data_IF_917053750155
#
_entry.id   IF_917053750155
#
_cell.length_a   1.000
_cell.length_b   1.000
_cell.length_c   1.000
_cell.angle_alpha   90.00
_cell.angle_beta   90.00
_cell.angle_gamma   90.00
#
_symmetry.space_group_name_H-M   'P 1'
#
loop_
_entity.id
_entity.type
_entity.pdbx_description
1 polymer ?
#
# COMPACT_ATOMS: atom_id res chain seq x y z
N UNK A 1 -12.85 5.11 -15.35
CA UNK A 1 -11.60 4.37 -14.54
C UNK A 1 -10.90 5.73 -13.70
N UNK A 2 -11.33 5.12 -12.51
CA UNK A 2 -10.81 5.92 -11.19
C UNK A 2 -9.36 5.60 -10.93
N UNK A 3 -8.39 6.17 -11.11
CA UNK A 3 -7.09 5.39 -10.63
C UNK A 3 -5.64 6.65 -11.01
N UNK A 4 -4.89 6.41 -10.46
CA UNK A 4 -3.55 6.90 -10.40
C UNK A 4 -3.15 6.95 -11.58
N UNK A 5 -2.74 8.33 -12.34
CA UNK A 5 -2.32 8.14 -13.66
C UNK A 5 -0.79 8.76 -13.90
N UNK A 6 -0.61 9.38 -12.51
CA UNK A 6 0.70 9.67 -12.99
C UNK A 6 1.41 10.63 -11.86
N UNK A 7 2.42 10.15 -11.41
CA UNK A 7 3.08 10.91 -10.30
C UNK A 7 4.05 11.33 -10.69
N UNK A 8 4.60 12.60 -10.38
CA UNK A 8 5.96 13.23 -10.24
C UNK A 8 6.39 13.39 -9.07
N UNK A 9 7.84 13.61 -8.81
CA UNK A 9 8.41 14.01 -7.61
C UNK A 9 9.67 15.09 -7.91
N UNK A 10 9.61 15.78 -7.43
CA UNK A 10 10.70 16.86 -7.42
C UNK A 10 11.23 16.98 -5.94
N UNK A 11 12.82 16.91 -6.19
CA UNK A 11 13.72 17.26 -4.74
C UNK A 11 13.60 16.02 -3.67
N UNK A 12 13.32 15.28 -4.25
CA UNK A 12 13.04 13.85 -2.73
C UNK A 12 14.17 13.36 -3.25
N UNK A 13 15.15 12.88 -2.07
CA UNK A 13 16.27 12.23 -2.06
C UNK A 13 16.81 11.68 -3.06
N UNK A 14 16.82 11.27 -3.97
CA UNK A 14 17.85 10.36 -5.63
C UNK A 14 17.13 11.27 -6.45
N UNK A 15 15.74 11.65 -6.49
CA UNK A 15 14.73 11.88 -7.44
C UNK A 15 15.15 13.30 -7.27
N UNK A 16 15.50 14.44 -8.48
CA UNK A 16 15.62 15.31 -9.00
C UNK A 16 14.32 16.12 -9.36
N UNK A 17 13.75 16.00 -11.01
CA UNK A 17 12.10 15.74 -11.03
C UNK A 17 12.03 14.44 -12.03
N UNK A 18 11.53 13.79 -11.62
CA UNK A 18 11.25 12.80 -12.19
C UNK A 18 9.43 12.84 -12.19
N UNK A 19 8.65 12.11 -13.60
CA UNK A 19 7.40 12.17 -13.84
C UNK A 19 7.28 10.61 -14.10
N UNK A 20 6.47 10.12 -13.82
CA UNK A 20 6.15 8.43 -14.31
C UNK A 20 4.62 8.36 -14.55
N UNK A 21 4.38 7.87 -15.89
CA UNK A 21 3.15 7.51 -16.22
C UNK A 21 2.71 5.88 -15.52
N UNK A 22 1.36 5.69 -14.79
CA UNK A 22 1.58 4.32 -14.45
C UNK A 22 -0.09 3.96 -15.16
N UNK A 23 0.59 2.86 -15.00
CA UNK A 23 -0.31 1.51 -16.00
C UNK A 23 -1.14 0.82 -15.43
N UNK A 24 -1.69 -0.34 -15.64
CA UNK A 24 -2.56 -1.57 -14.69
C UNK A 24 -1.45 -2.53 -14.69
N UNK A 25 -0.17 -2.49 -14.93
CA UNK A 25 1.10 -2.82 -14.66
C UNK A 25 1.95 -2.43 -14.70
N UNK A 26 3.19 -1.43 -13.85
CA UNK A 26 4.10 -0.64 -14.18
C UNK A 26 5.67 -1.58 -13.40
N UNK A 27 6.42 -1.75 -14.13
CA UNK A 27 7.70 -2.01 -13.35
C UNK A 27 8.72 -1.36 -13.98
N UNK A 28 9.47 -1.49 -12.63
CA UNK A 28 10.55 -0.14 -12.51
C UNK A 28 12.05 -0.78 -12.27
N UNK A 29 12.32 -0.35 -13.76
CA UNK A 29 14.22 -1.41 -13.88
C UNK A 29 15.27 0.01 -13.77
N UNK A 30 16.36 -0.35 -12.94
CA UNK A 30 17.72 0.72 -13.24
C UNK A 30 18.50 -0.07 -11.89
N UNK A 31 19.73 0.57 -12.43
CA UNK A 31 20.79 0.56 -11.05
C UNK A 31 20.75 0.53 -9.82
N UNK A 32 21.34 0.10 -8.95
CA UNK A 32 21.38 0.45 -7.46
C UNK A 32 21.07 2.10 -7.47
N UNK A 33 20.72 2.82 -6.01
CA UNK A 33 20.68 4.28 -5.96
C UNK A 33 20.16 5.04 -6.88
N UNK A 34 19.03 4.33 -7.78
CA UNK A 34 18.59 5.48 -8.86
C UNK A 34 17.27 5.87 -9.01
N UNK A 35 17.06 5.44 -7.38
CA UNK A 35 15.55 6.25 -7.00
C UNK A 35 14.46 5.44 -7.27
N UNK A 36 14.75 4.47 -7.23
CA UNK A 36 13.37 3.00 -7.42
C UNK A 36 12.71 2.95 -5.82
N UNK A 37 13.12 2.88 -4.98
CA UNK A 37 13.07 2.83 -3.91
C UNK A 37 12.42 3.98 -3.15
N UNK A 38 12.31 5.72 -3.48
CA UNK A 38 12.41 6.38 -3.47
C UNK A 38 11.21 6.91 -4.06
N UNK A 39 10.66 6.41 -5.27
CA UNK A 39 9.50 6.48 -5.69
C UNK A 39 8.16 5.49 -5.47
N UNK A 40 8.58 4.28 -4.59
CA UNK A 40 7.56 3.77 -4.16
C UNK A 40 7.89 4.25 -2.30
N UNK A 41 8.41 5.25 -1.96
CA UNK A 41 8.26 5.86 -0.53
C UNK A 41 7.56 7.19 -0.96
N UNK A 42 7.77 7.89 -2.45
CA UNK A 42 7.18 8.94 -2.81
C UNK A 42 5.61 8.45 -2.51
N UNK A 43 4.87 7.06 -2.99
CA UNK A 43 3.69 6.57 -2.95
C UNK A 43 3.32 6.39 -2.05
N UNK A 44 3.99 5.85 -0.93
CA UNK A 44 3.90 5.81 0.63
C UNK A 44 3.69 6.88 1.28
N UNK A 45 4.13 7.90 0.93
CA UNK A 45 3.85 9.77 1.43
C UNK A 45 2.63 9.97 1.26
N UNK A 46 2.22 9.35 -0.47
CA UNK A 46 0.89 10.04 -0.72
C UNK A 46 0.00 9.30 0.21
N UNK A 47 0.18 8.01 0.07
CA UNK A 47 -1.18 7.17 0.60
C UNK A 47 -1.12 7.43 1.96
N UNK A 48 0.04 7.85 3.20
CA UNK A 48 0.34 8.43 4.68
C UNK A 48 -0.85 9.75 4.67
N UNK A 49 -0.47 10.72 3.58
CA UNK A 49 -1.31 12.06 3.83
C UNK A 49 -2.69 11.78 3.93
N UNK A 50 -2.95 10.77 2.79
CA UNK A 50 -4.18 10.56 2.86
C UNK A 50 -5.11 9.97 4.24
N UNK A 51 -4.48 9.20 4.89
CA UNK A 51 -5.07 8.38 6.13
C UNK A 51 -5.22 9.07 7.34
N UNK A 52 -3.76 9.54 7.75
CA UNK A 52 -3.23 9.89 9.03
C UNK A 52 -2.41 11.03 8.67
N UNK A 53 -3.09 11.94 8.59
CA UNK A 53 -2.54 13.68 8.92
C UNK A 53 -1.16 13.38 8.02
N UNK A 54 -0.41 13.62 7.03
CA UNK A 54 1.03 13.29 6.97
C UNK A 54 2.14 14.06 7.97
N UNK A 55 1.98 14.01 9.36
CA UNK A 55 2.39 15.34 9.99
C UNK A 55 3.89 15.38 10.01
N UNK A 56 4.25 16.48 10.43
CA UNK A 56 6.01 16.54 10.66
C UNK A 56 6.23 15.53 11.56
N UNK A 57 5.08 15.02 12.23
CA UNK A 57 5.50 13.67 13.13
C UNK A 57 5.71 12.51 12.69
N UNK A 58 4.77 11.78 11.89
CA UNK A 58 5.10 10.95 10.65
C UNK A 58 5.73 11.11 10.12
N UNK A 59 6.67 11.92 9.32
CA UNK A 59 7.10 12.07 8.66
C UNK A 59 9.33 11.92 9.33
N UNK A 60 8.70 12.55 10.98
CA UNK A 60 10.35 12.26 11.72
C UNK A 60 10.46 10.84 12.06
N UNK A 61 9.16 10.36 12.13
CA UNK A 61 8.95 8.55 13.18
C UNK A 61 9.79 7.99 11.99
N UNK A 62 9.05 7.94 10.80
CA UNK A 62 8.92 6.88 10.09
C UNK A 62 9.90 6.87 9.13
N UNK A 63 10.20 8.51 8.75
CA UNK A 63 11.07 8.21 7.36
C UNK A 63 12.33 9.50 7.78
N UNK A 64 12.75 9.67 8.56
CA UNK A 64 13.76 9.90 9.23
C UNK A 64 13.37 11.34 9.08
N UNK A 65 12.54 12.03 8.76
CA UNK A 65 12.26 14.11 8.85
C UNK A 65 13.10 14.20 7.04
N UNK A 66 12.80 15.88 7.05
CA UNK A 66 13.04 16.29 6.16
C UNK A 66 14.67 16.40 5.53
N UNK A 67 15.54 16.35 6.59
CA UNK A 67 17.04 16.27 5.91
C UNK A 67 17.23 14.86 5.52
N UNK A 68 16.53 13.73 5.76
CA UNK A 68 16.52 12.65 4.89
C UNK A 68 15.99 12.45 3.87
N UNK A 69 14.64 13.08 3.97
CA UNK A 69 13.62 13.12 2.48
C UNK A 69 13.66 14.34 1.27
N UNK A 70 14.69 15.22 1.87
CA UNK A 70 14.96 16.29 1.04
C UNK A 70 16.27 15.97 -0.14
N UNK A 71 16.17 16.28 -1.28
CA UNK A 71 17.72 15.87 -2.11
C UNK A 71 18.58 17.04 -1.48
N UNK A 72 19.84 16.63 -1.61
CA UNK A 72 20.97 16.94 -1.17
C UNK A 72 20.67 18.19 -1.49
N UNK A 73 21.12 19.17 -0.49
CA UNK A 73 21.47 20.69 -1.25
C UNK A 73 19.71 21.58 -1.43
N UNK A 74 18.52 20.81 -1.53
CA UNK A 74 17.34 21.16 -0.80
C UNK A 74 17.16 21.26 0.41
N UNK A 75 15.57 22.31 0.67
CA UNK A 75 15.17 21.87 1.75
C UNK A 75 13.38 21.94 1.50
N UNK A 76 13.29 21.23 0.47
CA UNK A 76 11.65 21.29 0.32
C UNK A 76 11.75 19.88 -0.69
N UNK A 77 10.22 19.45 -0.82
CA UNK A 77 10.33 18.53 -2.04
C UNK A 77 9.02 18.53 -2.21
N UNK A 78 8.43 17.91 -3.99
CA UNK A 78 7.17 18.35 -4.26
C UNK A 78 6.98 17.06 -4.94
N UNK A 79 5.70 15.82 -4.08
CA UNK A 79 4.95 14.96 -4.86
C UNK A 79 3.37 15.90 -5.83
N UNK A 80 3.78 15.62 -6.57
CA UNK A 80 2.21 15.04 -7.85
C UNK A 80 1.87 14.24 -7.99
N UNK A 81 0.49 14.08 -8.31
CA UNK A 81 -0.38 13.02 -8.31
C UNK A 81 -1.40 13.22 -9.23
N UNK A 82 -1.53 12.85 -10.87
CA UNK A 82 -2.59 13.09 -11.72
C UNK A 82 -3.30 11.88 -11.66
N UNK A 83 -4.91 12.02 -11.46
CA UNK A 83 -6.30 11.13 -10.63
C UNK A 83 -7.20 11.05 -11.86
N UNK A 84 -7.53 9.94 -12.27
CA UNK A 84 -8.60 10.01 -12.71
C UNK A 84 -10.40 10.05 -12.34
N UNK A 85 -11.02 10.78 -13.12
CA UNK A 85 -12.20 10.82 -11.67
C UNK A 85 -13.56 9.81 -12.88
N UNK A 86 -14.47 9.87 -11.84
CA UNK A 86 -15.63 9.02 -12.26
C UNK A 86 -16.01 8.86 -14.27
N UNK A 87 -16.29 10.42 -14.56
CA UNK A 87 -16.04 10.31 -15.77
C UNK A 87 -14.46 10.25 -16.21
N UNK A 88 -14.47 9.64 -17.50
CA UNK A 88 -13.11 9.47 -18.16
C UNK A 88 -12.60 10.44 -18.71
N UNK A 89 -13.14 11.66 -18.93
CA UNK A 89 -12.68 13.07 -18.96
C UNK A 89 -12.06 14.22 -17.85
N UNK A 90 -12.83 13.32 -16.76
CA UNK A 90 -12.53 14.01 -15.77
C UNK A 90 -11.45 13.59 -15.15
N UNK A 91 -10.26 14.80 -14.36
CA UNK A 91 -9.05 14.53 -14.21
C UNK A 91 -8.69 15.52 -13.24
N UNK A 92 -8.13 14.98 -11.88
CA UNK A 92 -7.79 15.57 -10.98
C UNK A 92 -6.32 15.60 -10.70
N UNK A 93 -5.54 16.84 -10.26
CA UNK A 93 -3.93 16.82 -10.28
C UNK A 93 -4.32 17.59 -8.69
N UNK A 94 -3.64 16.41 -8.04
CA UNK A 94 -3.02 16.76 -6.67
C UNK A 94 -1.66 17.09 -6.56
N UNK A 95 -1.68 18.19 -5.70
CA UNK A 95 0.30 18.63 -5.74
C UNK A 95 0.26 18.97 -3.63
N UNK A 96 1.64 17.97 -3.23
CA UNK A 96 1.80 18.11 -1.89
C UNK A 96 3.06 18.77 -1.79
N UNK A 97 3.47 19.62 -1.37
CA UNK A 97 5.08 20.29 -0.97
C UNK A 97 4.91 20.05 -0.09
N UNK A 98 6.54 19.78 0.80
CA UNK A 98 6.89 19.86 2.23
C UNK A 98 8.43 20.56 1.82
N UNK A 99 8.24 22.05 2.88
CA UNK A 99 9.53 22.53 3.50
C UNK A 99 9.73 22.74 4.75
N UNK A 100 11.33 22.70 4.64
CA UNK A 100 11.51 23.53 6.21
C UNK A 100 11.60 22.61 6.71
N UNK A 101 12.31 23.28 8.40
CA UNK A 101 12.43 22.59 10.03
C UNK A 101 12.31 23.60 10.78
N UNK A 102 11.01 23.79 11.48
CA UNK A 102 9.88 23.19 11.70
C UNK A 102 9.24 22.83 10.46
N UNK A 103 8.73 21.58 10.24
CA UNK A 103 8.04 20.98 8.69
C UNK A 103 6.79 22.18 8.03
N UNK A 104 6.73 22.46 7.23
CA UNK A 104 5.70 22.91 6.76
C UNK A 104 4.92 22.23 5.40
N UNK A 105 3.71 21.98 5.63
CA UNK A 105 2.70 21.10 4.09
C UNK A 105 2.04 21.90 3.45
N UNK A 106 2.31 21.84 2.44
CA UNK A 106 1.62 22.92 1.75
C UNK A 106 0.47 22.06 0.74
N UNK A 107 -0.68 22.27 0.31
CA UNK A 107 -1.46 21.10 -0.30
C UNK A 107 -2.25 21.82 -1.21
N UNK A 108 -2.46 21.38 -2.77
CA UNK A 108 -3.44 21.80 -3.38
C UNK A 108 -3.84 21.08 -4.55
N UNK A 109 -5.51 21.05 -5.09
CA UNK A 109 -6.17 19.79 -5.54
C UNK A 109 -6.60 21.08 -6.79
N UNK A 110 -6.46 20.43 -7.91
CA UNK A 110 -7.42 21.01 -8.86
C UNK A 110 -7.86 20.27 -9.91
N UNK A 111 -9.27 20.59 -10.88
CA UNK A 111 -9.36 19.79 -11.78
C UNK A 111 -8.43 20.14 -13.09
N UNK A 112 -9.00 19.21 -13.97
CA UNK A 112 -8.30 19.05 -15.18
C UNK A 112 -8.83 20.75 -16.20
N UNK A 113 -10.04 21.47 -15.46
CA UNK A 113 -10.76 22.66 -15.99
C UNK A 113 -9.64 23.70 -15.25
N UNK A 114 -8.57 23.50 -14.17
CA UNK A 114 -7.99 24.36 -13.46
C UNK A 114 -8.76 25.29 -12.52
N UNK A 115 -9.96 24.51 -11.91
CA UNK A 115 -10.99 25.18 -11.26
C UNK A 115 -10.10 24.36 -9.66
N UNK A 116 -9.74 24.99 -8.92
CA UNK A 116 -9.37 24.68 -7.61
C UNK A 116 -10.50 23.81 -6.79
N UNK A 117 -10.41 23.20 -6.40
CA UNK A 117 -11.52 22.52 -5.09
C UNK A 117 -12.18 23.00 -3.96
N UNK A 118 -11.49 24.49 -4.48
CA UNK A 118 -12.02 25.52 -3.17
C UNK A 118 -13.23 25.94 -3.32
N UNK A 119 -14.15 25.70 -2.67
CA UNK A 119 -15.26 26.32 -1.59
C UNK A 119 -14.70 25.69 -0.47
N UNK A 120 -13.10 25.76 0.09
CA UNK A 120 -12.83 25.53 1.05
C UNK A 120 -11.88 26.21 2.18
N UNK A 121 -11.31 27.56 1.12
CA UNK A 121 -10.59 28.64 2.19
C UNK A 121 -11.89 29.20 3.07
N UNK A 122 -13.27 29.04 2.66
CA UNK A 122 -13.82 29.94 3.80
C UNK A 122 -14.32 29.23 4.69
N UNK A 123 -13.51 27.89 5.28
CA UNK A 123 -14.07 27.03 6.42
C UNK A 123 -12.80 27.47 7.23
N UNK A 124 -11.90 26.96 6.73
CA UNK A 124 -10.39 27.02 7.33
C UNK A 124 -9.03 27.93 6.83
N UNK A 125 -8.92 28.96 6.79
CA UNK A 125 -7.60 29.48 6.04
C UNK A 125 -6.65 29.01 6.39
N UNK A 126 -5.83 28.66 7.38
CA UNK A 126 -4.72 28.05 7.98
C UNK A 126 -4.03 26.90 7.27
N UNK A 127 -4.95 25.89 7.44
CA UNK A 127 -4.61 24.52 7.22
C UNK A 127 -5.54 23.65 6.55
N UNK A 128 -5.36 23.32 4.84
CA UNK A 128 -5.76 22.23 4.08
C UNK A 128 -4.71 21.15 4.07
N UNK A 129 -5.58 20.08 4.73
CA UNK A 129 -4.60 18.56 4.45
C UNK A 129 -5.88 17.65 3.67
N UNK A 130 -5.51 16.85 3.00
CA UNK A 130 -6.43 15.61 2.57
C UNK A 130 -7.30 15.17 3.02
N UNK A 131 -7.35 14.98 4.74
CA UNK A 131 -7.91 14.33 5.41
C UNK A 131 -9.27 15.52 5.71
N UNK A 132 -9.36 16.66 5.01
CA UNK A 132 -10.39 17.68 5.52
C UNK A 132 -11.12 17.26 4.06
N UNK A 133 -10.74 17.20 2.96
CA UNK A 133 -11.28 16.31 2.19
C UNK A 133 -12.41 15.08 1.98
N UNK A 134 -11.97 14.21 3.41
CA UNK A 134 -12.79 13.46 3.61
C UNK A 134 -14.09 13.86 4.34
N UNK A 135 -14.04 15.35 4.90
CA UNK A 135 -15.22 16.22 5.89
C UNK A 135 -15.97 16.78 4.71
N UNK A 136 -15.79 16.73 3.51
CA UNK A 136 -16.05 17.84 2.20
C UNK A 136 -17.17 17.18 1.65
N UNK A 137 -18.28 17.71 1.36
CA UNK A 137 -19.63 17.48 1.28
C UNK A 137 -19.19 17.23 -0.54
N UNK A 138 -18.43 18.10 -1.12
CA UNK A 138 -18.92 17.76 -2.45
C UNK A 138 -17.29 16.38 -2.70
N UNK A 139 -18.63 15.95 -4.00
CA UNK A 139 -18.68 14.42 -4.36
C UNK A 139 -17.23 14.36 -5.02
N UNK A 140 -16.99 15.63 -5.62
CA UNK A 140 -15.39 15.53 -6.65
C UNK A 140 -14.21 15.64 -5.62
N UNK A 141 -14.38 16.10 -4.53
CA UNK A 141 -12.79 15.83 -3.55
C UNK A 141 -12.89 14.43 -3.10
N UNK A 142 -13.85 14.03 -2.47
CA UNK A 142 -14.03 12.52 -2.10
C UNK A 142 -13.53 11.62 -2.99
N UNK A 143 -13.70 11.63 -4.39
CA UNK A 143 -13.58 10.82 -5.76
C UNK A 143 -11.79 10.71 -5.65
N UNK A 144 -11.09 12.17 -4.94
CA UNK A 144 -10.06 12.27 -5.78
C UNK A 144 -9.06 11.35 -3.90
N UNK A 145 -9.73 11.61 -3.09
CA UNK A 145 -9.23 11.36 -2.01
C UNK A 145 -9.39 9.60 -1.55
N UNK A 146 -10.32 9.30 -1.73
CA UNK A 146 -10.81 7.78 -1.63
C UNK A 146 -9.60 6.99 -2.89
N UNK A 147 -8.83 7.29 -3.97
CA UNK A 147 -8.10 6.91 -5.07
C UNK A 147 -6.47 6.90 -4.39
N UNK A 148 -6.35 8.09 -3.54
CA UNK A 148 -4.67 8.53 -2.97
C UNK A 148 -5.21 7.11 -1.66
N UNK A 149 -6.47 7.78 -0.79
CA UNK A 149 -6.12 6.27 0.21
C UNK A 149 -6.34 4.99 -0.62
N UNK A 150 -6.19 4.36 -1.27
CA UNK A 150 -6.39 3.15 -1.89
C UNK A 150 -5.08 3.13 -2.30
N UNK A 151 -3.79 3.88 -2.56
CA UNK A 151 -2.67 3.49 -2.75
C UNK A 151 -2.23 2.43 -1.34
N UNK A 152 -1.75 1.01 -1.91
CA UNK A 152 -0.84 0.39 -1.12
C UNK A 152 0.45 0.21 -1.43
N UNK A 153 1.25 0.35 -0.62
CA UNK A 153 2.89 0.42 -0.35
C UNK A 153 3.08 -1.26 0.18
N UNK A 154 3.56 -2.30 -0.53
CA UNK A 154 3.97 -3.29 -0.29
C UNK A 154 5.26 -3.11 -0.51
N UNK A 155 5.95 -3.14 0.50
CA UNK A 155 7.18 -3.73 1.07
C UNK A 155 8.09 -5.05 0.81
N UNK A 156 8.51 -5.86 0.27
CA UNK A 156 9.21 -7.41 0.66
C UNK A 156 8.56 -7.53 2.16
N UNK A 157 7.68 -8.55 2.13
CA UNK A 157 7.29 -8.81 3.47
C UNK A 157 8.34 -9.62 4.54
N UNK A 158 8.47 -9.10 5.41
CA UNK A 158 9.49 -8.98 6.49
C UNK A 158 8.76 -10.63 7.15
N UNK A 159 9.61 -11.76 6.51
CA UNK A 159 9.15 -13.47 6.74
C UNK A 159 10.64 -13.62 7.86
N UNK A 160 11.14 -13.28 8.33
CA UNK A 160 12.32 -13.44 8.96
C UNK A 160 12.04 -14.53 10.13
N UNK A 161 12.90 -15.31 10.30
CA UNK A 161 12.83 -16.54 11.12
C UNK A 161 12.52 -15.76 12.65
N UNK A 162 11.47 -16.69 13.40
CA UNK A 162 10.77 -15.87 14.19
C UNK A 162 11.92 -15.52 15.66
N UNK A 163 12.83 -16.30 15.77
CA UNK A 163 14.09 -16.02 16.20
C UNK A 163 15.00 -15.23 16.28
N UNK A 164 15.10 -14.86 14.71
CA UNK A 164 15.71 -13.56 14.53
C UNK A 164 14.80 -11.84 14.65
N UNK A 165 13.72 -12.15 14.25
CA UNK A 165 12.88 -10.80 14.14
C UNK A 165 12.89 -10.56 16.10
N UNK A 166 13.27 -11.34 17.06
CA UNK A 166 13.17 -11.04 18.10
C UNK A 166 14.18 -10.24 19.45
N UNK A 167 15.58 -10.21 17.87
CA UNK A 167 16.81 -9.17 18.13
C UNK A 167 16.79 -8.13 17.70
N UNK A 168 16.31 -7.79 16.11
CA UNK A 168 15.86 -6.82 15.42
C UNK A 168 14.87 -5.95 15.29
N UNK A 169 14.52 -5.04 15.96
CA UNK A 169 13.52 -4.12 16.98
C UNK A 169 12.64 -3.81 15.68
N UNK A 170 12.97 -4.31 14.41
CA UNK A 170 11.61 -3.75 13.08
C UNK A 170 11.01 -4.93 12.50
N UNK A 171 9.91 -4.82 12.99
CA UNK A 171 8.64 -5.90 12.92
C UNK A 171 8.65 -7.19 13.15
N UNK A 172 7.42 -7.51 13.96
CA UNK A 172 6.78 -8.56 13.84
C UNK A 172 6.60 -9.05 12.72
N UNK A 173 7.10 -10.49 12.43
CA UNK A 173 6.63 -11.02 11.25
C UNK A 173 4.88 -11.45 11.20
N UNK A 174 4.47 -10.47 11.32
CA UNK A 174 3.13 -10.65 11.19
C UNK A 174 2.17 -11.57 10.28
N UNK A 175 2.35 -12.12 9.30
CA UNK A 175 1.89 -13.04 8.52
C UNK A 175 2.04 -14.58 9.39
N UNK A 176 3.08 -14.95 10.24
CA UNK A 176 3.28 -15.39 11.14
C UNK A 176 2.18 -16.01 12.09
N UNK A 177 1.78 -14.98 12.84
CA UNK A 177 0.55 -14.64 13.98
C UNK A 177 -0.72 -15.36 13.59
N UNK A 178 -1.55 -15.86 14.33
CA UNK A 178 -2.83 -15.66 14.08
C UNK A 178 -3.39 -14.59 14.31
N UNK A 179 -4.42 -14.03 13.44
CA UNK A 179 -4.86 -13.12 13.40
C UNK A 179 -6.62 -13.24 13.74
N UNK A 180 -7.40 -12.33 14.27
CA UNK A 180 -8.59 -12.37 13.87
C UNK A 180 -9.62 -12.59 12.71
N UNK A 181 -10.51 -13.90 12.72
CA UNK A 181 -11.17 -13.85 11.57
C UNK A 181 -11.89 -12.46 10.96
N UNK A 182 -11.79 -12.16 9.27
CA UNK A 182 -12.89 -10.88 9.14
C UNK A 182 -12.61 -11.22 7.47
N UNK A 183 -13.85 -10.97 6.60
CA UNK A 183 -13.58 -10.51 5.86
C UNK A 183 -13.07 -9.45 5.12
N UNK A 184 -11.98 -9.81 3.93
CA UNK A 184 -10.96 -9.22 3.43
C UNK A 184 -11.33 -9.04 2.00
N UNK A 185 -11.28 -7.90 1.23
CA UNK A 185 -10.96 -7.22 0.10
C UNK A 185 -9.17 -7.30 -0.41
N UNK A 186 -8.67 -7.29 0.52
CA UNK A 186 -6.97 -6.54 0.43
C UNK A 186 -6.37 -7.68 1.59
N UNK A 187 -4.60 -7.51 1.23
CA UNK A 187 -4.09 -8.02 1.90
C UNK A 187 -3.75 -6.59 2.56
N UNK A 188 -3.32 -7.05 4.00
CA UNK A 188 -3.04 -5.74 4.78
C UNK A 188 -0.72 -5.83 4.69
N UNK A 189 -0.34 -4.58 5.07
CA UNK A 189 0.69 -4.40 4.87
C UNK A 189 1.33 -5.58 6.11
N UNK A 190 2.78 -5.87 5.26
CA UNK A 190 3.61 -6.77 5.68
C UNK A 190 2.99 -8.54 5.72
N UNK A 191 1.38 -8.62 4.86
CA UNK A 191 0.72 -9.81 5.23
C UNK A 191 0.01 -10.25 6.69
N UNK A 192 -0.30 -9.15 7.41
CA UNK A 192 -1.08 -9.23 8.80
C UNK A 192 -2.35 -9.73 9.21
N UNK A 193 -3.13 -9.53 7.79
CA UNK A 193 -3.91 -10.39 7.68
C UNK A 193 -3.59 -11.37 6.71
N UNK A 194 -2.73 -12.36 6.43
CA UNK A 194 -2.89 -13.45 5.61
C UNK A 194 -3.86 -14.68 5.40
N UNK A 195 -3.96 -14.75 7.23
CA UNK A 195 -4.84 -16.32 7.23
C UNK A 195 -6.65 -15.57 6.51
N UNK A 196 -6.88 -14.12 7.23
CA UNK A 196 -8.36 -13.86 6.71
C UNK A 196 -8.35 -14.10 5.31
N UNK A 197 -7.15 -13.16 4.47
CA UNK A 197 -6.90 -13.40 3.13
C UNK A 197 -7.04 -14.90 2.48
N UNK A 198 -6.59 -15.89 3.01
CA UNK A 198 -6.62 -17.05 2.31
C UNK A 198 -8.19 -17.90 2.86
N UNK A 199 -8.88 -17.40 4.28
CA UNK A 199 -10.15 -17.64 4.45
C UNK A 199 -11.42 -17.21 3.23
N UNK A 200 -10.78 -15.82 2.89
CA UNK A 200 -11.72 -15.10 2.06
C UNK A 200 -11.69 -15.70 0.83
N UNK A 201 -10.31 -15.99 0.41
CA UNK A 201 -9.68 -16.46 -1.26
C UNK A 201 -11.04 -18.19 -1.26
N UNK A 202 -10.71 -18.85 0.00
CA UNK A 202 -11.00 -19.88 -0.13
C UNK A 202 -12.79 -20.18 -0.27
N UNK A 203 -13.19 -19.59 0.84
CA UNK A 203 -14.74 -19.64 1.32
C UNK A 203 -15.65 -19.02 0.92
N UNK A 204 -15.41 -17.67 0.23
CA UNK A 204 -16.22 -16.18 0.09
C UNK A 204 -16.76 -15.93 -1.79
N UNK A 205 -15.29 -15.85 -2.59
CA UNK A 205 -15.00 -15.75 -3.72
C UNK A 205 -15.24 -16.74 -4.69
N UNK A 206 -15.98 -17.88 -4.08
CA UNK A 206 -16.33 -18.91 -5.24
C UNK A 206 -15.39 -20.00 -5.35
N UNK A 207 -16.06 -20.90 -5.96
CA UNK A 207 -14.92 -22.25 -6.08
C UNK A 207 -14.29 -22.24 -7.35
N UNK A 208 -14.33 -21.47 -8.55
CA UNK A 208 -13.80 -21.45 -9.51
C UNK A 208 -12.50 -20.53 -9.41
N UNK A 209 -13.14 -19.25 -8.62
CA UNK A 209 -11.85 -18.27 -8.25
C UNK A 209 -10.88 -18.78 -7.00
N UNK A 210 -11.56 -19.87 -6.55
CA UNK A 210 -10.36 -20.78 -6.02
C UNK A 210 -9.52 -21.64 -6.67
N UNK A 211 -10.09 -22.09 -7.33
CA UNK A 211 -9.48 -23.31 -8.61
C UNK A 211 -8.29 -22.43 -9.16
N UNK A 212 -8.21 -21.48 -9.54
CA UNK A 212 -7.51 -20.33 -10.19
C UNK A 212 -5.97 -20.10 -8.86
N UNK A 213 -7.03 -19.51 -8.17
CA UNK A 213 -5.53 -19.18 -7.15
C UNK A 213 -5.07 -20.10 -6.50
N UNK A 214 -5.38 -21.23 -6.27
CA UNK A 214 -4.58 -22.99 -5.54
C UNK A 214 -3.83 -23.11 -7.11
N UNK A 215 -4.17 -23.14 -8.06
CA UNK A 215 -3.07 -23.18 -9.80
C UNK A 215 -2.14 -21.97 -9.20
N UNK A 216 -2.26 -21.33 -9.19
CA UNK A 216 -0.61 -20.12 -9.05
C UNK A 216 -0.27 -20.72 -7.68
N UNK A 217 -0.86 -20.76 -6.45
CA UNK A 217 -0.44 -21.36 -5.39
C UNK A 217 1.03 -22.79 -5.71
N UNK A 218 0.34 -23.37 -6.38
CA UNK A 218 0.68 -24.98 -6.91
C UNK A 218 1.91 -24.13 -8.04
N UNK A 219 1.73 -23.12 -8.84
CA UNK A 219 2.51 -22.87 -9.76
C UNK A 219 3.94 -22.20 -9.04
N UNK A 220 4.11 -21.46 -7.74
CA UNK A 220 5.33 -21.23 -7.65
C UNK A 220 6.01 -22.36 -5.79
N UNK A 221 4.75 -22.87 -5.44
CA UNK A 221 5.46 -23.75 -4.43
C UNK A 221 5.63 -25.44 -4.87
N UNK A 222 5.16 -25.55 -6.04
CA UNK A 222 4.90 -26.83 -6.49
C UNK A 222 3.87 -27.68 -6.02
N UNK A 223 3.57 -28.50 -7.28
CA UNK A 223 2.28 -29.48 -6.80
C UNK A 223 2.28 -30.58 -5.26
N UNK A 224 3.20 -30.11 -4.65
CA UNK A 224 3.45 -31.00 -3.68
C UNK A 224 2.33 -30.62 -2.30
N UNK A 225 2.00 -29.20 -3.03
CA UNK A 225 1.17 -28.39 -2.12
C UNK A 225 -0.30 -28.96 -2.98
N UNK A 226 -1.03 -29.39 -1.62
CA UNK A 226 -2.53 -30.06 -1.55
C UNK A 226 -3.78 -29.07 -1.37
N UNK A 227 -3.25 -28.36 0.12
CA UNK A 227 -4.21 -27.20 0.59
C UNK A 227 -3.56 -25.96 0.86
N UNK A 228 -4.50 -25.14 1.27
CA UNK A 228 -3.73 -24.25 2.02
C UNK A 228 -5.29 -23.46 2.62
N UNK A 229 -5.52 -23.69 4.01
CA UNK A 229 -6.46 -23.34 4.35
C UNK A 229 -6.27 -22.86 5.82
N UNK A 230 -6.72 -21.28 6.27
CA UNK A 230 -6.82 -20.58 7.57
C UNK A 230 -8.03 -21.64 9.09
N UNK A 231 -7.84 -21.76 9.74
CA UNK A 231 -7.81 -22.54 10.40
C UNK A 231 -7.94 -22.03 12.09
N UNK A 232 -9.19 -21.88 12.84
CA UNK A 232 -9.33 -21.45 13.79
C UNK A 232 -8.14 -21.88 15.01
N UNK A 233 -7.55 -21.05 15.71
CA UNK A 233 -6.29 -21.12 16.50
C UNK A 233 -7.16 -21.22 18.21
N UNK A 234 -7.77 -20.34 18.38
CA UNK A 234 -8.50 -20.39 19.35
C UNK A 234 -8.90 -18.87 19.23
N UNK A 235 -9.44 -18.47 20.33
CA UNK A 235 -9.94 -17.28 20.92
C UNK A 235 -10.97 -15.95 19.90
N UNK A 236 -10.99 -16.65 18.77
CA UNK A 236 -11.45 -15.92 17.65
C UNK A 236 -10.33 -15.64 16.85
N UNK A 237 -9.20 -16.12 17.12
CA UNK A 237 -8.26 -15.81 16.42
C UNK A 237 -7.66 -17.12 15.05
N UNK A 238 -7.51 -17.08 13.62
CA UNK A 238 -6.91 -17.99 12.67
C UNK A 238 -5.84 -18.42 12.85
N UNK A 239 -4.98 -19.08 11.86
CA UNK A 239 -3.72 -19.01 11.67
C UNK A 239 -3.75 -20.20 10.45
N UNK A 240 -2.96 -19.40 9.35
CA UNK A 240 -2.83 -20.33 8.31
C UNK A 240 -2.39 -21.20 8.24
N UNK A 241 -2.24 -22.62 7.50
CA UNK A 241 -1.45 -23.38 6.91
C UNK A 241 -1.96 -23.97 5.95
N UNK A 242 -0.60 -25.14 5.47
CA UNK A 242 -0.14 -25.14 4.37
C UNK A 242 -0.24 -26.77 4.71
N UNK A 243 -0.99 -27.66 3.51
CA UNK A 243 -1.15 -28.93 3.70
C UNK A 243 0.23 -29.37 2.34
N UNK A 244 1.11 -29.88 2.41
CA UNK A 244 1.73 -31.10 1.79
C UNK A 244 1.51 -31.99 1.06
N UNK A 245 1.39 -33.19 0.03
CA UNK A 245 1.46 -34.40 0.44
C UNK A 245 2.01 -35.18 1.00
N UNK A 246 3.76 -34.88 0.95
CA UNK A 246 5.34 -35.40 1.47
C UNK A 246 4.81 -35.10 3.04
N UNK A 247 4.62 -34.70 3.84
CA UNK A 247 5.05 -33.95 5.14
C UNK A 247 3.64 -33.44 5.99
N UNK A 248 2.49 -33.65 5.35
CA UNK A 248 1.23 -33.07 5.94
C UNK A 248 0.93 -31.64 5.98
N UNK A 249 0.09 -31.51 7.29
CA UNK A 249 -0.26 -29.82 7.58
C UNK A 249 1.13 -29.03 8.33
N UNK A 250 1.79 -28.08 7.83
CA UNK A 250 2.40 -27.05 8.50
C UNK A 250 1.46 -26.21 9.04
N UNK A 251 2.11 -25.77 10.15
CA UNK A 251 1.16 -24.41 10.57
C UNK A 251 2.30 -22.77 10.14
N UNK A 252 1.71 -21.75 9.85
CA UNK A 252 2.78 -20.67 9.21
C UNK A 252 3.21 -20.55 9.99
N UNK A 253 3.87 -20.45 11.43
CA UNK A 253 4.64 -20.11 12.44
C UNK A 253 5.80 -20.84 12.26
N UNK A 254 5.46 -22.49 11.34
CA UNK A 254 6.73 -23.22 10.97
C UNK A 254 7.02 -23.37 9.64
N UNK A 255 6.33 -22.26 8.80
CA UNK A 255 6.56 -22.20 7.50
C UNK A 255 8.40 -21.35 6.84
N UNK A 256 8.53 -21.90 5.99
CA UNK A 256 9.58 -21.17 5.26
C UNK A 256 9.19 -19.75 5.02
N UNK A 257 10.45 -18.62 5.25
CA UNK A 257 9.66 -17.39 4.95
C UNK A 257 9.79 -16.87 2.91
N UNK A 258 10.15 -17.65 2.32
CA UNK A 258 9.83 -17.83 0.79
C UNK A 258 8.58 -18.29 0.73
N UNK A 259 7.83 -19.60 1.22
CA UNK A 259 6.39 -19.85 1.42
C UNK A 259 5.61 -18.73 1.75
N UNK A 260 5.40 -17.87 2.94
CA UNK A 260 4.97 -17.17 3.34
C UNK A 260 4.67 -15.73 2.57
N UNK A 261 5.57 -15.31 1.60
CA UNK A 261 6.26 -14.22 0.39
C UNK A 261 5.43 -14.70 -0.41
N UNK A 262 5.28 -15.35 -1.34
CA UNK A 262 4.47 -16.43 -2.20
C UNK A 262 3.34 -16.36 -2.07
N UNK A 263 2.58 -17.07 -0.73
CA UNK A 263 1.34 -16.75 -0.64
C UNK A 263 1.07 -15.52 -0.55
N UNK A 264 1.66 -14.59 0.34
CA UNK A 264 0.77 -13.31 0.22
C UNK A 264 1.26 -12.66 -1.27
N UNK A 265 2.11 -12.95 -2.11
CA UNK A 265 1.94 -12.09 -3.21
C UNK A 265 0.95 -12.68 -4.08
N UNK A 266 0.38 -13.95 -3.83
CA UNK A 266 -0.82 -14.96 -4.39
C UNK A 266 -1.89 -13.87 -3.94
N UNK A 267 -2.14 -14.13 -2.90
CA UNK A 267 -3.58 -13.49 -1.92
C UNK A 267 -3.14 -11.49 -2.82
N UNK A 268 -2.29 -10.74 -3.09
CA UNK A 268 -2.09 -9.47 -3.28
C UNK A 268 -2.48 -9.57 -4.71
N UNK A 269 -2.23 -10.62 -5.30
CA UNK A 269 -3.05 -10.68 -6.54
C UNK A 269 -4.20 -11.14 -7.32
N UNK A 270 -5.17 -12.02 -6.25
CA UNK A 270 -6.18 -12.77 -6.18
C UNK A 270 -7.43 -11.86 -5.49
N UNK A 271 -6.94 -10.59 -4.18
CA UNK A 271 -8.02 -9.97 -3.68
C UNK A 271 -7.90 -9.02 -4.40
N UNK A 272 -7.38 -8.35 -5.36
CA UNK A 272 -7.90 -7.10 -5.59
C UNK A 272 -8.48 -7.47 -7.81
N UNK A 273 -8.98 -8.86 -7.79
CA UNK A 273 -9.47 -9.49 -9.25
C UNK A 273 -11.03 -8.97 -8.59
N UNK A 274 -11.36 -6.94 -8.78
CA UNK A 274 -12.36 -6.40 -9.22
C UNK A 274 -12.39 -5.00 -9.07
N UNK A 275 -11.22 -4.61 -8.89
CA UNK A 275 -10.97 -3.40 -9.21
C UNK A 275 -10.73 -2.56 -10.76
N UNK A 276 -11.26 -2.33 -11.86
CA UNK A 276 -11.47 -1.75 -12.98
C UNK A 276 -11.76 -0.49 -12.59
#
# INVERSE_FOLDING_TARGET
>A
MTAIREIRVKSLKALADVRLELGGLTVLVGSNGTGKSTLLEALELLRAWAHDTGSAEYLGKFHGGMHVLARQGENSFVIESTVGGEDPEQTFHYQMKVRGSPVHIEESATTSDNELLDDLNDFFPEFFTLHDLRRISQAKGRALYDQIANIDVHLPFDVGAGWATLRHRQGEAAARKPNIIDSTRRLERFGANLASAYHTLKNELGAAHWRETFELVQLGLGRDVIDVSASAFGGGHVSLSVEFASIGRVPAFSLADGVLTYLAFVALTRLDEGRS
#
